data_IF_160579446631
#
_entry.id   IF_160579446631
#
_cell.length_a   1.000
_cell.length_b   1.000
_cell.length_c   1.000
_cell.angle_alpha   90.00
_cell.angle_beta   90.00
_cell.angle_gamma   90.00
#
_symmetry.space_group_name_H-M   'P 1'
#
loop_
_entity.id
_entity.type
_entity.pdbx_description
1 polymer ?
#
# COMPACT_ATOMS: atom_id res chain seq x y z
N UNK A 1 1.30 -5.41 -23.89
CA UNK A 1 2.14 -5.49 -23.70
C UNK A 1 1.84 -3.91 -22.00
N UNK A 2 1.27 -4.69 -21.28
CA UNK A 2 1.28 -4.38 -20.14
C UNK A 2 2.33 -4.01 -19.16
N UNK A 3 2.83 -4.33 -18.65
CA UNK A 3 4.09 -3.96 -17.80
C UNK A 3 4.79 -3.10 -17.72
N UNK A 4 4.99 -2.16 -16.48
CA UNK A 4 6.12 -1.02 -16.66
C UNK A 4 7.20 -1.39 -15.89
N UNK A 5 8.28 -0.89 -16.89
CA UNK A 5 9.47 -1.02 -16.07
C UNK A 5 10.26 0.08 -15.80
N UNK A 6 11.36 0.29 -15.56
CA UNK A 6 12.14 1.07 -14.78
C UNK A 6 12.66 2.47 -16.46
N UNK A 7 13.08 1.56 -17.12
CA UNK A 7 13.38 2.90 -18.48
C UNK A 7 11.70 3.32 -18.70
N UNK A 8 10.75 2.40 -19.03
CA UNK A 8 9.65 2.93 -19.37
C UNK A 8 8.61 2.62 -18.12
N UNK A 9 8.50 3.70 -17.34
CA UNK A 9 7.52 3.54 -15.66
C UNK A 9 6.22 3.58 -16.05
N UNK A 10 5.64 4.24 -17.03
CA UNK A 10 4.13 4.58 -17.18
C UNK A 10 3.39 3.41 -18.03
N UNK A 11 2.22 3.08 -17.47
CA UNK A 11 1.12 2.20 -18.06
C UNK A 11 -0.20 2.39 -17.55
N UNK A 12 -1.33 1.80 -18.57
CA UNK A 12 -2.64 1.84 -17.71
C UNK A 12 -2.48 1.15 -16.26
N UNK A 13 -3.80 1.85 -15.47
CA UNK A 13 -3.95 1.03 -14.41
C UNK A 13 -4.81 0.26 -14.16
N UNK A 14 -4.73 -1.27 -13.61
CA UNK A 14 -5.65 -2.27 -13.95
C UNK A 14 -5.69 -2.68 -12.49
N UNK A 15 -7.10 -2.81 -11.79
CA UNK A 15 -7.35 -3.38 -10.56
C UNK A 15 -7.24 -5.37 -11.03
N UNK A 16 -6.61 -5.72 -9.75
CA UNK A 16 -6.38 -7.32 -10.24
C UNK A 16 -6.99 -7.62 -8.69
N UNK A 17 -7.45 -9.29 -9.31
CA UNK A 17 -8.06 -9.64 -8.03
C UNK A 17 -6.79 -10.78 -7.62
N UNK A 18 -6.43 -10.68 -5.88
CA UNK A 18 -5.54 -11.86 -5.61
C UNK A 18 -6.39 -11.96 -4.77
N UNK A 19 -7.14 -12.58 -4.31
CA UNK A 19 -8.12 -13.22 -3.46
C UNK A 19 -7.51 -14.29 -2.55
N UNK A 20 -6.78 -14.67 -3.41
CA UNK A 20 -6.78 -16.61 -3.57
C UNK A 20 -5.30 -16.99 -2.74
N UNK A 21 -4.07 -15.60 -2.65
CA UNK A 21 -2.72 -15.54 -2.36
C UNK A 21 -2.57 -15.46 -0.54
N UNK A 22 -2.24 -16.42 0.18
CA UNK A 22 -2.43 -16.47 1.40
C UNK A 22 -1.28 -15.03 2.03
N UNK A 23 -1.39 -14.39 2.96
CA UNK A 23 -0.74 -13.66 3.54
C UNK A 23 0.33 -14.47 4.77
N UNK A 24 2.44 -13.95 4.81
CA UNK A 24 2.57 -14.77 5.96
C UNK A 24 2.20 -13.72 6.93
N UNK A 25 2.26 -12.08 6.92
CA UNK A 25 1.74 -11.23 7.90
C UNK A 25 1.09 -10.70 7.78
N UNK A 26 -0.23 -10.11 8.85
CA UNK A 26 -1.15 -9.34 8.77
C UNK A 26 -1.20 -8.24 9.94
N UNK A 27 -1.40 -6.96 9.18
CA UNK A 27 -1.65 -5.81 10.11
C UNK A 27 -2.99 -5.55 10.06
N UNK A 28 -3.78 -5.54 10.78
CA UNK A 28 -5.71 -5.19 10.99
C UNK A 28 -5.57 -4.38 11.97
N UNK A 29 -6.64 -3.33 11.70
CA UNK A 29 -7.64 -2.40 12.37
C UNK A 29 -9.07 -2.72 12.34
N UNK A 30 -9.87 -2.00 13.26
CA UNK A 30 -10.92 -1.72 13.13
C UNK A 30 -11.19 -0.19 12.62
N UNK A 31 -12.22 -0.17 11.35
CA UNK A 31 -11.86 0.38 10.59
C UNK A 31 -13.75 1.60 10.82
N UNK A 32 -13.74 2.60 11.54
CA UNK A 32 -14.72 3.35 11.72
C UNK A 32 -15.62 3.72 10.10
N UNK A 33 -17.04 3.87 10.12
CA UNK A 33 -17.74 3.93 8.65
C UNK A 33 -17.13 5.21 8.29
N UNK A 34 -16.97 6.57 8.61
CA UNK A 34 -16.27 7.47 8.22
C UNK A 34 -14.91 7.80 7.58
N UNK A 35 -14.11 6.44 7.95
CA UNK A 35 -12.91 6.06 7.07
C UNK A 35 -12.86 5.40 6.06
N UNK A 36 -13.95 3.99 6.40
CA UNK A 36 -14.51 3.24 5.22
C UNK A 36 -14.86 4.21 3.89
N UNK A 37 -15.66 5.21 3.87
CA UNK A 37 -16.45 6.07 3.19
C UNK A 37 -15.14 6.84 2.49
N UNK A 38 -13.70 6.87 3.10
CA UNK A 38 -12.83 7.49 2.48
C UNK A 38 -11.96 6.50 1.90
N UNK A 39 -11.89 5.80 2.16
CA UNK A 39 -10.89 4.70 1.39
C UNK A 39 -11.78 4.27 0.04
N UNK A 40 -13.07 4.36 0.16
CA UNK A 40 -14.05 4.29 -0.98
C UNK A 40 -13.78 4.84 -2.28
N UNK A 41 -13.62 6.67 -1.78
CA UNK A 41 -13.37 7.62 -2.56
C UNK A 41 -11.86 7.54 -2.74
N UNK A 42 -10.90 7.19 -2.17
CA UNK A 42 -9.89 6.96 -3.11
C UNK A 42 -9.65 5.77 -3.73
N UNK A 43 -9.93 4.94 -4.10
CA UNK A 43 -10.36 3.41 -4.94
C UNK A 43 -11.03 4.57 -6.14
N UNK A 44 -12.33 4.82 -5.67
CA UNK A 44 -12.63 5.48 -7.39
C UNK A 44 -11.69 6.58 -7.92
N UNK A 45 -10.60 7.04 -7.19
CA UNK A 45 -9.84 8.24 -7.54
C UNK A 45 -8.95 7.29 -8.61
N UNK A 46 -8.39 5.94 -8.12
CA UNK A 46 -7.39 5.17 -8.75
C UNK A 46 -7.65 4.92 -9.66
N UNK A 47 -9.08 4.75 -9.95
CA UNK A 47 -9.19 4.59 -11.71
C UNK A 47 -8.97 5.06 -12.71
N UNK A 48 -9.35 6.22 -12.30
CA UNK A 48 -8.83 7.02 -13.63
C UNK A 48 -7.01 7.43 -13.67
N UNK A 49 -6.71 6.99 -13.00
CA UNK A 49 -4.77 7.40 -12.72
C UNK A 49 -4.04 6.53 -13.30
N UNK A 50 -2.90 6.93 -14.29
CA UNK A 50 -1.89 6.52 -15.01
C UNK A 50 -1.40 5.46 -13.57
N UNK A 51 -1.08 4.54 -13.80
CA UNK A 51 0.34 3.08 -13.35
C UNK A 51 1.24 4.22 -13.74
N UNK A 52 2.52 4.33 -12.25
CA UNK A 52 3.71 4.85 -12.76
C UNK A 52 4.23 4.16 -11.56
N UNK A 53 5.59 3.42 -12.19
CA UNK A 53 6.35 2.51 -11.37
C UNK A 53 7.64 3.26 -10.12
N UNK A 54 7.80 4.44 -10.45
CA UNK A 54 8.37 5.05 -8.97
C UNK A 54 6.95 6.51 -8.42
N UNK A 55 5.71 6.77 -9.03
CA UNK A 55 4.99 7.39 -8.28
C UNK A 55 3.97 7.04 -8.17
N UNK A 56 3.23 6.34 -8.69
CA UNK A 56 1.79 5.81 -8.64
C UNK A 56 1.94 4.50 -8.95
N UNK A 57 2.22 3.55 -8.37
CA UNK A 57 2.41 1.98 -8.73
C UNK A 57 1.39 1.39 -7.60
N UNK A 58 1.32 -0.13 -7.76
CA UNK A 58 0.17 -0.72 -6.53
C UNK A 58 0.42 -0.76 -4.73
N UNK A 59 2.08 -0.43 -4.57
CA UNK A 59 2.36 -0.12 -3.28
C UNK A 59 1.92 1.38 -3.00
N UNK A 60 1.69 2.31 -3.94
CA UNK A 60 1.27 3.64 -3.33
C UNK A 60 -0.13 3.46 -3.43
N UNK A 61 -0.77 2.82 -4.03
CA UNK A 61 -2.40 2.34 -3.93
C UNK A 61 -2.65 1.70 -2.15
N UNK A 62 -1.62 0.77 -2.11
CA UNK A 62 -1.94 -0.28 -0.83
C UNK A 62 -1.67 0.21 0.38
N UNK A 63 -1.04 1.81 0.37
CA UNK A 63 -0.17 2.50 1.08
C UNK A 63 -1.16 4.27 1.74
N UNK A 64 -1.87 4.12 0.53
CA UNK A 64 -2.48 5.28 0.54
C UNK A 64 -3.79 4.56 1.07
N UNK A 65 -4.78 3.32 1.12
CA UNK A 65 -5.78 2.64 1.54
C UNK A 65 -5.34 2.59 2.59
N UNK A 66 -4.49 1.93 3.12
CA UNK A 66 -3.98 1.95 4.63
C UNK A 66 -3.51 2.82 5.34
N UNK A 67 -3.29 3.95 5.15
CA UNK A 67 -3.47 5.49 5.56
C UNK A 67 -4.63 5.77 5.83
N UNK A 68 -5.85 5.98 4.86
CA UNK A 68 -7.58 6.13 5.37
C UNK A 68 -7.73 5.33 5.82
N UNK A 69 -7.45 4.11 6.20
CA UNK A 69 -7.80 2.96 7.25
C UNK A 69 -7.30 2.96 8.50
N UNK A 70 -6.27 4.34 8.32
CA UNK A 70 -5.41 4.92 9.79
C UNK A 70 -4.37 3.72 10.35
N UNK A 71 -3.99 3.21 9.17
CA UNK A 71 -2.74 1.77 9.61
C UNK A 71 -1.36 3.27 8.46
N UNK A 72 -0.80 3.44 8.94
CA UNK A 72 0.56 4.20 8.80
C UNK A 72 1.80 2.78 8.72
N UNK A 73 2.56 3.06 7.56
CA UNK A 73 3.80 1.95 7.44
C UNK A 73 4.67 2.61 6.76
N UNK A 74 5.88 2.69 7.83
CA UNK A 74 7.17 3.46 7.16
C UNK A 74 8.13 2.68 6.46
N UNK A 75 8.91 3.55 5.52
CA UNK A 75 10.34 2.61 5.33
C UNK A 75 10.28 1.99 4.19
N UNK A 76 9.13 2.00 3.42
CA UNK A 76 8.54 1.76 2.13
C UNK A 76 8.84 1.64 0.76
N UNK A 77 10.32 2.51 0.85
CA UNK A 77 10.90 2.95 -0.34
C UNK A 77 11.76 1.84 -0.72
N UNK A 78 11.82 1.53 -1.90
CA UNK A 78 12.92 0.96 -2.86
C UNK A 78 13.78 1.74 -3.67
N UNK A 79 15.04 1.28 -4.62
CA UNK A 79 15.50 1.71 -5.73
C UNK A 79 16.01 0.75 -6.55
N UNK A 80 16.26 1.04 -7.30
CA UNK A 80 16.20 0.32 -8.71
C UNK A 80 16.80 1.14 -10.36
N UNK A 81 17.77 0.23 -11.41
CA UNK A 81 18.14 1.31 -12.29
C UNK A 81 17.21 2.50 -12.82
N UNK A 82 17.72 3.89 -12.67
CA UNK A 82 16.79 4.94 -13.06
C UNK A 82 15.62 5.08 -12.39
N UNK A 83 15.67 4.67 -11.29
CA UNK A 83 14.17 5.09 -10.26
C UNK A 83 14.22 4.95 -9.24
N UNK A 84 13.14 5.22 -8.17
CA UNK A 84 13.02 4.90 -7.03
C UNK A 84 11.19 5.24 -6.50
N UNK A 85 10.87 4.31 -5.46
CA UNK A 85 9.81 4.37 -5.41
C UNK A 85 8.89 3.89 -4.05
N UNK A 86 7.81 3.42 -3.92
CA UNK A 86 7.32 2.53 -2.83
C UNK A 86 7.56 1.25 -3.69
N UNK A 87 7.77 0.16 -2.85
CA UNK A 87 8.14 -0.59 -3.16
C UNK A 87 7.41 -1.91 -2.09
N UNK A 88 6.58 -3.11 -2.65
CA UNK A 88 5.96 -4.17 -2.21
C UNK A 88 7.14 -4.94 -1.07
N UNK A 89 8.00 -5.35 -1.79
CA UNK A 89 9.48 -5.96 -0.89
C UNK A 89 9.36 -5.55 0.57
N UNK A 90 9.65 -3.82 -0.16
CA UNK A 90 10.28 -2.90 1.21
C UNK A 90 9.42 -2.79 2.42
N UNK A 91 7.83 -2.30 1.47
CA UNK A 91 6.91 -2.81 2.34
C UNK A 91 6.53 -4.18 3.29
N UNK A 92 6.59 -4.78 2.69
CA UNK A 92 6.62 -6.22 3.55
C UNK A 92 7.37 -6.54 4.71
N UNK A 93 8.67 -6.30 4.69
CA UNK A 93 9.46 -5.84 5.08
C UNK A 93 9.11 -5.09 6.15
N UNK A 94 9.25 -4.12 6.01
CA UNK A 94 9.00 -2.84 7.21
C UNK A 94 7.16 -3.60 7.79
N UNK A 95 6.64 -4.28 7.09
CA UNK A 95 5.34 -4.99 8.31
C UNK A 95 5.99 -6.00 9.38
N UNK A 96 6.73 -6.39 8.53
CA UNK A 96 7.72 -7.85 9.55
C UNK A 96 8.88 -6.61 10.50
N UNK A 97 9.13 -6.14 10.27
CA UNK A 97 9.57 -5.42 11.47
C UNK A 97 8.72 -4.14 12.47
N UNK A 98 7.85 -4.91 12.50
CA UNK A 98 6.96 -3.87 12.67
C UNK A 98 6.95 -2.26 12.94
N UNK A 99 6.92 -1.92 11.80
CA UNK A 99 7.49 -0.22 11.40
C UNK A 99 5.88 0.30 10.63
N UNK A 100 4.77 -0.25 11.55
CA UNK A 100 3.50 0.15 11.57
C UNK A 100 3.09 0.88 12.45
N UNK A 101 2.36 1.65 12.38
CA UNK A 101 1.60 2.31 14.02
C UNK A 101 0.01 2.73 13.06
N UNK A 102 -0.25 2.84 14.08
CA UNK A 102 -2.19 4.15 13.91
C UNK A 102 -2.01 5.22 13.79
N UNK A 103 -2.34 5.75 12.64
CA UNK A 103 -1.97 7.03 11.89
C UNK A 103 -2.99 7.91 12.91
N UNK A 104 -3.93 7.77 13.81
CA UNK A 104 -4.75 8.80 14.30
C UNK A 104 -3.97 8.81 15.81
N UNK A 105 -3.30 7.77 16.19
CA UNK A 105 -2.57 8.04 17.94
C UNK A 105 -0.82 8.13 17.75
N UNK A 106 -0.41 7.79 16.43
CA UNK A 106 1.12 7.50 16.35
C UNK A 106 1.38 6.58 16.83
N UNK A 107 0.47 5.42 17.21
CA UNK A 107 1.36 4.34 18.23
C UNK A 107 1.04 3.22 17.81
N UNK A 108 1.17 2.00 18.38
CA UNK A 108 0.79 0.65 17.93
C UNK A 108 -0.74 0.41 18.55
N UNK A 109 -1.14 1.13 19.40
CA UNK A 109 -2.29 0.84 20.00
C UNK A 109 -3.67 0.92 19.06
N UNK A 110 -4.80 -0.21 19.15
CA UNK A 110 -5.89 -0.85 18.18
C UNK A 110 -5.41 -0.89 16.95
N UNK A 111 -4.04 -1.51 16.41
CA UNK A 111 -3.73 -1.98 15.68
C UNK A 111 -3.56 -3.44 16.39
N UNK A 112 -3.98 -4.89 15.43
CA UNK A 112 -4.23 -6.41 15.49
C UNK A 112 -3.06 -6.37 14.68
N UNK A 113 -1.87 -6.98 14.75
CA UNK A 113 -0.55 -7.70 14.47
C UNK A 113 -0.70 -8.71 14.60
N UNK A 114 -1.06 -9.84 13.46
CA UNK A 114 -0.33 -11.73 13.56
C UNK A 114 0.72 -11.55 12.45
N UNK A 115 1.47 -12.32 13.34
CA UNK A 115 2.29 -13.47 12.57
C UNK A 115 2.35 -14.53 13.16
N UNK A 116 2.89 -15.45 11.96
CA UNK A 116 2.64 -17.02 12.03
C UNK A 116 3.23 -17.51 13.00
#
# INVERSE_FOLDING_TARGET
MFSATPIFPATKSVFKDDAEHEWDELVARFVPGKKFERVLKVIQRYEGRRYNLNKNNCTDFGLSIALEAGISISDTQGSWFLGRGNNPGSAGQSVIEGKVTNADTNDRRGLLILTP
#
